data_IF_724206695219
#
_entry.id   IF_724206695219
#
_cell.length_a   1.000
_cell.length_b   1.000
_cell.length_c   1.000
_cell.angle_alpha   90.00
_cell.angle_beta   90.00
_cell.angle_gamma   90.00
#
_symmetry.space_group_name_H-M   'P 1'
#
loop_
_entity.id
_entity.type
_entity.pdbx_description
1 polymer ?
#
# COMPACT_ATOMS: atom_id res chain seq x y z
N UNK A 1 27.36 27.43 41.84
CA UNK A 1 26.15 26.86 41.91
C UNK A 1 24.79 27.60 41.32
N UNK A 2 24.77 26.53 39.85
CA UNK A 2 23.54 27.69 38.90
C UNK A 2 22.18 27.49 39.50
N UNK A 3 21.67 28.79 40.12
CA UNK A 3 20.46 28.74 40.25
C UNK A 3 19.34 28.63 39.60
N UNK A 4 18.88 27.45 39.13
CA UNK A 4 17.76 27.05 38.11
C UNK A 4 16.85 28.00 38.49
N UNK A 5 16.19 28.79 37.80
CA UNK A 5 15.01 29.63 37.67
C UNK A 5 13.64 28.70 38.08
N UNK A 6 13.31 29.11 39.14
CA UNK A 6 11.63 28.25 39.20
C UNK A 6 10.85 27.98 38.11
N UNK A 7 10.67 29.37 37.18
CA UNK A 7 9.98 29.96 36.16
C UNK A 7 10.68 28.87 34.73
N UNK A 8 11.80 28.73 34.82
CA UNK A 8 12.50 27.30 33.76
C UNK A 8 11.38 26.11 34.32
N UNK A 9 12.13 25.38 36.00
CA UNK A 9 11.53 24.63 35.64
C UNK A 9 10.41 23.96 35.48
N UNK A 10 9.19 25.16 35.62
CA UNK A 10 7.91 25.29 35.40
C UNK A 10 7.46 25.15 33.95
N UNK A 11 8.49 25.57 33.01
CA UNK A 11 8.20 25.59 31.17
C UNK A 11 8.57 24.21 31.07
N UNK A 12 9.74 23.58 31.81
CA UNK A 12 10.01 21.81 31.15
C UNK A 12 8.86 20.99 31.91
N UNK A 13 7.99 21.22 32.73
CA UNK A 13 7.26 20.51 33.23
C UNK A 13 5.27 20.79 32.43
N UNK A 14 5.65 21.50 31.95
CA UNK A 14 4.69 21.84 30.80
C UNK A 14 4.58 21.24 29.51
N UNK A 15 6.25 21.37 29.03
CA UNK A 15 6.34 20.71 27.94
C UNK A 15 6.31 19.15 28.30
N UNK A 16 6.72 18.31 29.31
CA UNK A 16 6.92 17.10 29.35
C UNK A 16 5.28 16.93 29.52
N UNK A 17 4.15 17.47 30.02
CA UNK A 17 3.32 17.33 29.98
C UNK A 17 2.26 17.19 28.77
N UNK A 18 2.56 17.94 27.99
CA UNK A 18 1.91 17.95 26.44
C UNK A 18 2.36 16.70 25.58
N UNK A 19 3.33 16.52 25.93
CA UNK A 19 4.53 15.04 24.60
C UNK A 19 3.62 13.87 25.17
N UNK A 20 2.46 13.53 26.36
CA UNK A 20 1.51 12.19 26.45
C UNK A 20 0.72 12.56 26.21
N UNK A 21 -0.20 13.58 25.77
CA UNK A 21 -1.22 13.37 25.16
C UNK A 21 -1.48 12.98 23.83
N UNK A 22 -0.43 12.89 23.02
CA UNK A 22 -0.59 13.16 21.72
C UNK A 22 -0.54 11.61 21.13
N UNK A 23 0.27 10.79 22.28
CA UNK A 23 0.09 9.14 21.78
C UNK A 23 -0.63 8.30 21.22
N UNK A 24 -1.93 8.64 21.45
CA UNK A 24 -3.29 7.69 21.58
C UNK A 24 -4.54 8.24 20.88
N UNK A 25 -4.72 9.30 20.07
CA UNK A 25 -5.36 9.70 19.12
C UNK A 25 -5.23 9.43 18.06
N UNK A 26 -4.73 8.39 17.39
CA UNK A 26 -4.50 7.85 16.13
C UNK A 26 -4.33 6.44 16.20
N UNK A 27 -4.74 5.20 16.22
CA UNK A 27 -4.47 3.96 15.90
C UNK A 27 -5.88 3.82 15.44
N UNK A 28 -6.03 3.03 14.23
CA UNK A 28 -7.38 2.90 13.37
C UNK A 28 -7.76 1.89 14.20
N UNK A 29 -9.03 1.86 14.29
CA UNK A 29 -10.06 0.81 15.04
C UNK A 29 -9.97 -0.16 14.29
N UNK A 30 -9.33 -0.86 14.17
CA UNK A 30 -9.23 -2.47 13.87
C UNK A 30 -10.71 -3.27 14.02
N UNK A 31 -11.43 -3.34 12.87
CA UNK A 31 -13.01 -4.12 13.55
C UNK A 31 -12.56 -5.54 13.13
N UNK A 32 -11.74 -6.02 11.88
CA UNK A 32 -11.75 -7.53 11.54
C UNK A 32 -9.79 -7.09 11.06
N UNK A 33 -8.68 -7.89 11.69
CA UNK A 33 -7.70 -8.08 11.24
C UNK A 33 -7.89 -8.82 9.52
N UNK A 34 -6.73 -8.88 9.11
CA UNK A 34 -6.58 -9.21 7.90
C UNK A 34 -6.85 -10.74 7.70
N UNK A 35 -7.69 -11.26 7.01
CA UNK A 35 -8.52 -12.46 6.32
C UNK A 35 -7.85 -12.65 4.90
N UNK A 36 -7.59 -14.04 4.65
CA UNK A 36 -7.36 -14.90 3.57
C UNK A 36 -9.09 -14.74 2.30
N UNK A 37 -9.02 -14.21 1.75
CA UNK A 37 -9.82 -13.91 1.01
C UNK A 37 -10.28 -14.59 -0.78
N UNK A 38 -10.58 -15.04 -0.93
CA UNK A 38 -10.93 -15.64 -2.83
C UNK A 38 -10.24 -14.52 -3.67
N UNK A 39 -9.15 -14.87 -4.34
CA UNK A 39 -8.62 -13.73 -5.28
C UNK A 39 -9.64 -13.68 -6.43
N UNK A 40 -10.92 -14.72 -6.82
CA UNK A 40 -12.06 -14.09 -7.47
C UNK A 40 -12.97 -13.36 -7.05
N UNK A 41 -12.85 -12.77 -6.01
CA UNK A 41 -13.64 -12.33 -5.04
C UNK A 41 -13.94 -10.96 -6.29
N UNK A 42 -15.17 -10.11 -6.37
CA UNK A 42 -14.95 -8.92 -7.51
C UNK A 42 -14.21 -7.20 -6.87
N UNK A 43 -14.21 -7.56 -5.71
CA UNK A 43 -13.33 -6.41 -4.91
C UNK A 43 -12.01 -6.69 -4.70
N UNK A 44 -11.93 -7.99 -4.87
CA UNK A 44 -10.49 -8.06 -4.98
C UNK A 44 -9.67 -7.74 -6.36
N UNK A 45 -10.62 -8.38 -7.75
CA UNK A 45 -10.28 -8.14 -8.73
C UNK A 45 -10.61 -6.91 -8.94
N UNK A 46 -11.43 -5.59 -8.33
CA UNK A 46 -11.40 -4.40 -8.74
C UNK A 46 -9.93 -4.09 -7.97
N UNK A 47 -9.94 -4.06 -7.24
CA UNK A 47 -8.25 -3.79 -6.17
C UNK A 47 -7.01 -4.00 -6.74
N UNK A 48 -7.38 -5.18 -7.38
CA UNK A 48 -6.32 -5.48 -8.37
C UNK A 48 -5.98 -4.52 -9.87
N UNK A 49 -6.83 -4.54 -10.26
CA UNK A 49 -7.29 -3.98 -11.61
C UNK A 49 -6.95 -2.53 -11.17
N UNK A 50 -6.87 -1.64 -10.56
CA UNK A 50 -6.95 -0.41 -9.89
C UNK A 50 -5.22 0.08 -9.65
N UNK A 51 -4.92 -1.22 -8.50
CA UNK A 51 -3.65 -1.08 -8.33
C UNK A 51 -2.36 -1.14 -9.75
N UNK A 52 -3.02 -2.23 -10.46
CA UNK A 52 -1.96 -2.13 -11.52
C UNK A 52 -2.15 -0.92 -12.80
N UNK A 53 -3.44 -0.61 -12.64
CA UNK A 53 -3.74 0.75 -13.59
C UNK A 53 -2.49 2.01 -12.95
N UNK A 54 -2.46 2.17 -11.75
CA UNK A 54 -1.83 2.80 -10.69
C UNK A 54 0.01 2.62 -10.98
N UNK A 55 0.05 1.49 -11.08
CA UNK A 55 1.33 0.82 -10.90
C UNK A 55 1.97 1.20 -12.63
N UNK A 56 0.94 1.07 -13.45
CA UNK A 56 1.67 1.62 -14.76
C UNK A 56 2.10 3.04 -15.15
N UNK A 57 0.66 3.72 -14.45
CA UNK A 57 1.81 5.03 -14.39
C UNK A 57 2.24 5.69 -13.57
N UNK A 58 2.87 5.13 -12.96
CA UNK A 58 4.28 5.38 -11.90
C UNK A 58 5.38 4.78 -12.33
N UNK A 59 5.23 3.34 -12.51
CA UNK A 59 6.71 3.09 -13.37
C UNK A 59 7.26 3.83 -14.39
N UNK A 60 8.58 3.96 -14.30
CA UNK A 60 9.02 4.33 -15.44
C UNK A 60 9.48 3.41 -16.63
N UNK A 61 9.36 2.06 -16.59
CA UNK A 61 9.38 1.53 -17.93
C UNK A 61 8.47 1.73 -18.94
N UNK A 62 8.71 1.46 -20.51
CA UNK A 62 8.23 1.91 -21.64
C UNK A 62 7.28 1.20 -21.85
N UNK A 63 7.06 -0.07 -21.31
CA UNK A 63 6.12 -1.34 -21.34
C UNK A 63 4.60 -1.50 -20.28
N UNK A 64 3.80 -1.42 -20.47
CA UNK A 64 2.77 -2.15 -19.38
C UNK A 64 3.55 -3.77 -19.12
N UNK A 65 3.04 -3.66 -17.82
CA UNK A 65 3.05 -4.58 -16.74
C UNK A 65 1.36 -5.47 -16.55
N UNK A 66 1.51 -6.82 -16.54
CA UNK A 66 0.19 -7.33 -16.00
C UNK A 66 0.43 -8.14 -14.97
N UNK A 67 -0.71 -8.75 -14.21
CA UNK A 67 -0.97 -9.68 -13.64
C UNK A 67 -0.51 -11.22 -14.06
N UNK A 68 0.79 -11.80 -13.21
CA UNK A 68 0.67 -13.22 -14.28
C UNK A 68 0.18 -14.62 -13.04
N UNK A 69 -0.05 -14.10 -11.66
CA UNK A 69 -0.84 -14.69 -10.28
C UNK A 69 -1.07 -14.18 -9.46
N UNK A 70 -1.90 -14.37 -8.81
CA UNK A 70 -2.44 -13.83 -6.97
C UNK A 70 -1.34 -14.58 -6.43
N UNK A 71 -0.94 -13.97 -5.59
CA UNK A 71 -0.16 -15.14 -4.63
C UNK A 71 -0.86 -15.32 -3.07
N UNK A 72 -1.39 -13.82 -3.20
CA UNK A 72 -2.02 -13.53 -1.48
C UNK A 72 -2.99 -12.84 -1.52
N UNK A 73 -4.34 -12.38 -1.50
CA UNK A 73 -5.69 -11.50 -1.25
C UNK A 73 -5.76 -11.75 0.31
N UNK A 74 -5.32 -10.55 0.83
CA UNK A 74 -6.15 -10.32 2.41
C UNK A 74 -7.10 -8.93 2.36
N UNK A 75 -8.30 -9.06 3.36
CA UNK A 75 -9.22 -8.28 3.79
C UNK A 75 -8.40 -7.82 4.82
N UNK A 76 -9.11 -6.78 5.31
CA UNK A 76 -9.13 -6.06 6.60
C UNK A 76 -10.17 -4.98 7.03
N UNK A 77 -11.01 -4.96 7.82
CA UNK A 77 -11.88 -3.98 8.19
C UNK A 77 -11.06 -3.07 9.48
N UNK A 78 -11.63 -1.78 8.50
CA UNK A 78 -10.96 -0.67 9.71
C UNK A 78 -12.28 0.37 9.58
N UNK A 79 -11.36 1.62 10.06
CA UNK A 79 -12.67 3.12 9.45
C UNK A 79 -13.05 2.65 7.86
N UNK A 80 -12.17 1.57 7.23
CA UNK A 80 -12.41 1.73 5.56
C UNK A 80 -12.30 -0.06 5.51
N UNK A 81 -12.15 0.00 4.03
CA UNK A 81 -12.05 -1.89 3.81
C UNK A 81 -10.49 -1.86 3.15
N UNK A 82 -10.00 -2.54 3.52
CA UNK A 82 -8.56 -2.35 3.12
C UNK A 82 -8.03 -3.85 2.36
N UNK A 83 -7.45 -3.76 1.30
CA UNK A 83 -7.02 -4.81 0.62
C UNK A 83 -5.42 -5.52 0.96
N UNK A 84 -4.73 -6.18 1.31
CA UNK A 84 -3.44 -6.54 0.94
C UNK A 84 -3.30 -7.62 -0.23
N UNK A 85 -3.03 -7.37 -1.23
CA UNK A 85 -2.55 -8.06 -2.28
C UNK A 85 -0.80 -8.15 -2.94
N UNK A 86 -0.54 -9.31 -2.72
CA UNK A 86 0.67 -9.77 -2.75
C UNK A 86 0.66 -10.82 -4.47
N UNK A 87 1.34 -9.95 -5.38
CA UNK A 87 1.34 -10.75 -6.74
C UNK A 87 2.09 -10.80 -7.58
N UNK A 88 2.31 -11.50 -8.23
CA UNK A 88 3.49 -11.82 -9.21
C UNK A 88 3.24 -11.06 -10.83
N UNK A 89 3.55 -10.06 -10.83
CA UNK A 89 3.88 -9.30 -12.53
C UNK A 89 4.40 -9.79 -13.53
N UNK A 90 4.34 -9.53 -14.53
CA UNK A 90 5.24 -9.36 -15.75
C UNK A 90 4.74 -8.23 -16.70
N UNK A 91 6.27 -8.15 -16.79
CA UNK A 91 6.26 -6.68 -18.39
C UNK A 91 5.40 -7.56 -19.37
N UNK A 92 5.11 -6.63 -20.12
CA UNK A 92 4.01 -6.89 -21.85
C UNK A 92 5.12 -6.49 -22.81
N UNK A 93 4.54 -7.13 -24.11
CA UNK A 93 4.88 -6.29 -25.24
C UNK A 93 4.34 -5.24 -25.52
N UNK A 94 2.97 -4.43 -25.17
CA UNK A 94 2.82 -2.77 -25.32
C UNK A 94 3.37 -2.39 -24.56
N UNK A 95 3.90 -0.70 -25.15
CA UNK A 95 3.75 0.85 -24.67
C UNK A 95 3.17 0.84 -23.97
N UNK A 96 3.38 1.38 -23.05
CA UNK A 96 2.36 2.37 -22.19
C UNK A 96 1.59 3.50 -22.85
N UNK A 97 0.30 2.83 -24.34
CA UNK A 97 -0.25 3.96 -24.55
C UNK A 97 -1.48 4.42 -24.09
N UNK A 98 -2.19 5.51 -24.19
CA UNK A 98 -4.07 5.30 -23.49
C UNK A 98 -4.92 4.70 -23.87
N UNK A 99 -5.19 3.45 -23.08
CA UNK A 99 -6.53 2.31 -23.40
C UNK A 99 -6.61 1.58 -24.03
N UNK A 100 -5.85 0.52 -24.44
CA UNK A 100 -5.47 -0.99 -25.26
C UNK A 100 -4.48 -1.57 -25.17
N UNK A 101 -4.79 -2.25 -23.29
CA UNK A 101 -3.55 -3.52 -23.16
C UNK A 101 -4.47 -4.61 -22.64
N UNK A 102 -6.00 -4.80 -22.66
CA UNK A 102 -6.04 -5.64 -22.19
C UNK A 102 -5.89 -7.45 -23.53
N UNK A 103 -5.32 -7.31 -24.33
CA UNK A 103 -4.59 -7.94 -25.47
C UNK A 103 -3.56 -8.38 -25.37
N UNK A 104 -2.98 -7.82 -24.72
CA UNK A 104 -1.79 -7.78 -24.65
C UNK A 104 -0.62 -8.61 -24.16
N UNK A 105 0.52 -9.50 -25.05
CA UNK A 105 0.72 -10.40 -24.82
C UNK A 105 2.31 -10.48 -23.78
N UNK A 106 2.81 -10.87 -22.62
CA UNK A 106 3.74 -11.04 -22.14
C UNK A 106 4.83 -11.33 -22.50
N UNK A 107 5.86 -10.52 -22.23
CA UNK A 107 7.20 -10.80 -22.24
C UNK A 107 8.03 -12.38 -22.20
N UNK A 108 8.12 -13.16 -23.02
CA UNK A 108 8.95 -14.15 -22.28
C UNK A 108 9.91 -14.55 -21.46
N UNK A 109 10.87 -13.27 -21.10
CA UNK A 109 12.20 -13.42 -20.61
C UNK A 109 11.45 -13.40 -18.87
N UNK A 110 11.91 -14.11 -17.91
CA UNK A 110 11.76 -14.44 -16.53
C UNK A 110 12.55 -13.48 -16.10
N UNK A 111 13.36 -12.94 -16.51
CA UNK A 111 13.80 -11.68 -15.54
C UNK A 111 13.37 -10.65 -15.69
N UNK A 112 12.37 -10.69 -16.56
CA UNK A 112 10.58 -9.59 -16.42
C UNK A 112 9.85 -9.52 -15.64
N UNK A 113 10.08 -11.04 -14.70
CA UNK A 113 8.98 -10.76 -13.54
C UNK A 113 9.10 -9.98 -12.43
N UNK A 114 8.49 -9.98 -11.77
CA UNK A 114 8.49 -9.57 -10.54
C UNK A 114 7.20 -9.83 -9.38
N UNK A 115 7.60 -9.88 -7.95
CA UNK A 115 6.50 -9.82 -7.13
C UNK A 115 6.34 -8.89 -6.59
N UNK A 116 5.39 -8.14 -5.97
CA UNK A 116 5.18 -6.69 -5.58
C UNK A 116 3.96 -7.36 -4.36
N UNK A 117 3.71 -6.71 -3.46
CA UNK A 117 2.90 -6.93 -2.12
C UNK A 117 3.00 -5.59 -1.42
#
# INVERSE_FOLDING_TARGET
>A
MARLCPSLLLLVAAMALVSRGVHAWGSPKVVREFQDIPETYVYVQQALWFAMKEYNKASRDKYAFKVVKVLKSQEQITESLDYFLEVKIARTMCKKIAGQNENCLLQQDPQMQKVCG
#
